data_IF_393935305707
#
_entry.id   IF_393935305707
#
_cell.length_a   1.000
_cell.length_b   1.000
_cell.length_c   1.000
_cell.angle_alpha   90.00
_cell.angle_beta   90.00
_cell.angle_gamma   90.00
#
_symmetry.space_group_name_H-M   'P 1'
#
loop_
_entity.id
_entity.type
_entity.pdbx_description
1 polymer ?
#
# COMPACT_ATOMS: atom_id res chain seq x y z
N UNK A 1 24.07 9.42 -1.95
CA UNK A 1 25.09 9.41 -3.50
C UNK A 1 26.01 7.97 -3.39
N UNK A 2 26.07 7.59 -2.51
CA UNK A 2 26.83 6.35 -2.14
C UNK A 2 26.34 4.58 -1.91
N UNK A 3 25.03 4.33 -2.31
CA UNK A 3 24.13 3.51 -2.71
C UNK A 3 25.14 2.89 -3.69
N UNK A 4 25.31 0.99 -3.45
CA UNK A 4 26.64 0.78 -4.22
C UNK A 4 25.41 0.70 -5.79
N UNK A 5 24.27 -0.22 -5.72
CA UNK A 5 23.10 -0.62 -6.79
C UNK A 5 23.42 0.76 -7.72
N UNK A 6 22.44 1.94 -6.96
CA UNK A 6 22.66 3.02 -7.72
C UNK A 6 23.66 3.75 -7.85
N UNK A 7 24.71 4.09 -7.82
CA UNK A 7 25.84 4.38 -8.49
C UNK A 7 26.38 3.29 -9.50
N UNK A 8 26.32 2.46 -9.01
CA UNK A 8 26.89 1.36 -10.66
C UNK A 8 25.84 1.68 -11.67
N UNK A 9 24.22 1.52 -11.34
CA UNK A 9 23.55 2.42 -12.62
C UNK A 9 23.86 3.53 -13.29
N UNK A 10 24.11 4.41 -12.42
CA UNK A 10 24.44 5.90 -12.42
C UNK A 10 25.24 6.22 -13.53
N UNK A 11 26.53 5.24 -12.90
CA UNK A 11 27.33 4.94 -14.05
C UNK A 11 27.79 4.45 -15.14
N UNK A 12 26.59 3.54 -15.16
CA UNK A 12 26.51 2.82 -16.51
C UNK A 12 25.47 3.27 -17.53
N UNK A 13 24.73 4.34 -17.34
CA UNK A 13 23.96 5.41 -17.86
C UNK A 13 25.08 6.42 -18.07
N UNK A 14 25.57 6.84 -17.10
CA UNK A 14 26.51 8.33 -17.39
C UNK A 14 27.60 7.52 -18.65
N UNK A 15 28.08 6.20 -18.82
CA UNK A 15 28.97 5.70 -19.72
C UNK A 15 28.57 5.19 -20.99
N UNK A 16 26.73 5.22 -21.18
CA UNK A 16 26.34 4.89 -22.43
C UNK A 16 26.49 6.66 -23.28
N UNK A 17 25.74 7.40 -21.85
CA UNK A 17 25.41 8.94 -22.37
C UNK A 17 26.86 9.19 -22.85
N UNK A 18 27.92 8.82 -22.67
CA UNK A 18 29.02 9.78 -23.29
C UNK A 18 29.62 8.88 -24.22
N UNK A 19 29.01 8.00 -24.56
CA UNK A 19 29.59 7.51 -26.41
C UNK A 19 28.76 8.07 -27.00
N UNK A 20 27.70 8.63 -27.05
CA UNK A 20 27.47 9.87 -27.84
C UNK A 20 27.66 11.25 -27.65
N UNK A 21 27.87 11.67 -26.21
CA UNK A 21 27.57 12.88 -26.09
C UNK A 21 28.86 13.40 -26.44
N UNK A 22 30.24 12.60 -26.11
CA UNK A 22 31.52 12.61 -26.31
C UNK A 22 32.73 13.38 -25.64
N UNK A 23 32.13 14.62 -24.64
CA UNK A 23 32.22 15.64 -23.94
C UNK A 23 31.42 15.57 -22.60
N UNK A 24 32.16 15.46 -21.98
CA UNK A 24 31.92 15.34 -19.83
C UNK A 24 30.97 16.90 -19.64
N UNK A 25 31.28 17.77 -20.29
CA UNK A 25 30.54 19.05 -19.92
C UNK A 25 28.97 18.46 -20.24
N UNK A 26 28.98 17.68 -20.98
CA UNK A 26 27.52 17.42 -21.59
C UNK A 26 26.27 17.05 -20.42
N UNK A 27 27.12 16.19 -18.75
CA UNK A 27 26.60 15.71 -18.42
C UNK A 27 26.04 16.22 -17.23
N UNK A 28 25.77 17.61 -17.19
CA UNK A 28 25.58 19.18 -16.53
C UNK A 28 24.16 19.17 -17.14
N UNK A 29 23.67 18.70 -18.11
CA UNK A 29 22.73 18.97 -19.28
C UNK A 29 21.37 17.90 -19.23
N UNK A 30 22.16 16.44 -18.76
CA UNK A 30 21.31 15.31 -18.40
C UNK A 30 21.04 14.46 -17.48
N UNK A 31 21.97 14.97 -16.93
CA UNK A 31 21.60 14.48 -15.24
C UNK A 31 21.13 15.48 -13.97
N UNK A 32 20.66 14.81 -13.03
CA UNK A 32 20.43 15.96 -11.92
C UNK A 32 20.45 14.66 -10.69
N UNK A 33 20.63 15.43 -9.61
CA UNK A 33 21.10 14.60 -8.31
C UNK A 33 19.79 14.39 -7.13
N UNK A 34 19.02 13.85 -6.80
CA UNK A 34 18.83 13.89 -5.54
C UNK A 34 19.36 13.04 -4.48
N UNK A 35 20.18 14.27 -3.41
CA UNK A 35 21.17 13.84 -2.24
C UNK A 35 21.34 14.74 -1.56
N UNK A 36 22.20 14.83 -0.62
CA UNK A 36 22.93 15.66 0.52
C UNK A 36 24.20 15.64 0.05
N UNK A 37 24.82 15.10 -0.57
CA UNK A 37 26.44 15.06 -0.62
C UNK A 37 27.18 15.95 -1.90
N UNK A 38 26.99 16.45 -1.97
CA UNK A 38 27.68 17.71 -2.95
C UNK A 38 28.82 17.49 -3.65
N UNK A 39 29.63 16.92 -2.67
CA UNK A 39 30.79 16.86 -3.28
C UNK A 39 30.83 15.60 -4.42
N UNK A 40 30.07 14.36 -3.91
CA UNK A 40 30.24 13.43 -4.72
C UNK A 40 29.28 13.74 -6.10
N UNK A 41 28.04 14.38 -6.16
CA UNK A 41 27.63 14.76 -7.18
C UNK A 41 28.14 15.52 -8.26
N UNK A 42 29.01 16.38 -7.22
CA UNK A 42 29.74 17.43 -8.46
C UNK A 42 30.92 16.23 -9.20
N UNK A 43 31.63 15.57 -8.71
CA UNK A 43 32.48 14.89 -9.18
C UNK A 43 31.85 13.53 -9.94
N UNK A 44 30.57 13.43 -10.03
CA UNK A 44 30.05 12.39 -10.84
C UNK A 44 29.61 13.26 -11.90
N UNK A 45 29.54 15.06 -12.52
CA UNK A 45 29.46 15.77 -13.11
C UNK A 45 28.12 16.25 -12.96
N UNK A 46 27.30 16.08 -12.07
CA UNK A 46 26.35 17.23 -12.72
C UNK A 46 26.22 18.21 -11.71
N UNK A 47 25.63 19.27 -12.14
CA UNK A 47 25.98 20.70 -11.51
C UNK A 47 24.91 21.05 -10.46
N UNK A 48 25.62 21.00 -9.56
CA UNK A 48 25.24 22.36 -7.90
C UNK A 48 23.90 21.91 -7.93
N UNK A 49 23.36 23.01 -9.10
CA UNK A 49 22.28 23.85 -9.18
C UNK A 49 21.23 22.70 -9.73
N UNK A 50 21.54 21.66 -10.18
CA UNK A 50 21.10 20.70 -10.43
C UNK A 50 20.60 19.49 -9.24
N UNK A 51 20.94 19.50 -8.27
CA UNK A 51 21.04 19.08 -7.05
C UNK A 51 19.84 19.07 -6.10
N UNK A 52 19.06 18.13 -5.63
CA UNK A 52 17.88 18.74 -4.93
C UNK A 52 17.71 17.91 -4.01
N UNK A 53 18.12 19.13 -2.52
CA UNK A 53 18.62 18.22 -1.26
C UNK A 53 16.70 17.94 -0.49
N UNK A 54 17.14 16.44 0.52
CA UNK A 54 16.17 16.25 1.48
C UNK A 54 17.16 15.99 2.40
N UNK A 55 16.46 15.67 4.43
CA UNK A 55 17.38 16.25 5.09
C UNK A 55 16.98 14.61 5.73
N UNK A 56 18.36 14.57 6.66
CA UNK A 56 18.29 12.85 7.65
C UNK A 56 16.94 12.95 8.33
N UNK A 57 15.66 13.69 8.99
CA UNK A 57 14.96 13.49 9.50
C UNK A 57 13.44 13.10 7.75
N UNK A 58 13.90 13.16 6.88
CA UNK A 58 13.25 11.75 6.11
C UNK A 58 13.72 10.69 5.76
N UNK A 59 12.98 10.12 6.37
CA UNK A 59 13.01 8.47 6.33
C UNK A 59 12.85 7.87 4.56
N UNK A 60 13.51 6.95 3.99
CA UNK A 60 13.56 6.88 3.01
C UNK A 60 11.82 5.88 2.30
N UNK A 61 11.95 5.43 3.18
CA UNK A 61 10.32 4.39 2.79
C UNK A 61 9.01 5.78 3.10
N UNK A 62 9.00 7.12 3.12
CA UNK A 62 8.35 8.32 3.55
C UNK A 62 8.64 9.29 2.44
N UNK A 63 9.59 9.13 1.81
CA UNK A 63 10.72 10.28 1.34
C UNK A 63 9.67 10.79 -0.18
N UNK A 64 8.79 9.98 -0.71
CA UNK A 64 8.24 10.61 -2.01
C UNK A 64 7.70 12.34 -1.68
N UNK A 65 7.41 12.68 -0.63
CA UNK A 65 7.20 13.78 -0.21
C UNK A 65 8.10 15.01 -0.48
N UNK A 66 9.33 15.07 -0.20
CA UNK A 66 10.49 15.70 -0.58
C UNK A 66 10.91 16.08 -2.25
N UNK A 67 12.62 16.00 -2.03
CA UNK A 67 12.86 16.08 -3.46
C UNK A 67 13.01 14.48 -4.15
N UNK A 68 12.87 13.80 -3.71
CA UNK A 68 12.96 12.36 -3.78
C UNK A 68 11.39 12.06 -5.00
N UNK A 69 10.17 12.64 -4.82
CA UNK A 69 9.40 12.91 -5.81
C UNK A 69 9.27 13.81 -6.58
N UNK A 70 10.41 14.14 -7.33
CA UNK A 70 10.56 15.08 -8.28
C UNK A 70 10.14 14.47 -9.68
N UNK A 71 10.45 12.81 -10.18
CA UNK A 71 9.87 12.18 -10.78
C UNK A 71 8.35 11.87 -10.95
N UNK A 72 7.70 11.96 -10.32
CA UNK A 72 6.15 12.49 -9.81
C UNK A 72 6.01 14.29 -10.45
N UNK A 73 6.49 14.86 -10.32
CA UNK A 73 6.25 16.53 -10.11
C UNK A 73 6.89 16.40 -11.86
N UNK A 74 7.59 16.13 -12.41
CA UNK A 74 8.01 15.95 -14.21
C UNK A 74 6.71 15.15 -14.88
N UNK A 75 6.14 13.73 -14.11
CA UNK A 75 5.38 13.20 -14.92
C UNK A 75 4.07 13.88 -15.03
N UNK A 76 3.17 14.53 -13.89
CA UNK A 76 1.81 15.30 -13.23
C UNK A 76 1.95 16.54 -13.36
N UNK A 77 2.85 17.30 -13.64
CA UNK A 77 3.02 18.75 -13.10
C UNK A 77 2.90 19.34 -11.82
N UNK A 78 3.96 20.62 -11.76
CA UNK A 78 4.20 20.75 -10.30
C UNK A 78 2.90 20.85 -9.67
N UNK A 79 2.11 21.32 -10.31
CA UNK A 79 0.57 21.85 -9.27
C UNK A 79 -0.17 20.99 -8.71
N UNK A 80 -0.23 19.41 -9.85
CA UNK A 80 -0.79 18.19 -9.19
C UNK A 80 0.06 17.36 -8.21
N UNK A 81 1.65 17.84 -8.21
CA UNK A 81 2.02 17.50 -7.20
C UNK A 81 2.22 17.96 -5.73
N UNK A 82 1.69 19.69 -5.63
CA UNK A 82 0.98 20.62 -4.92
C UNK A 82 0.00 19.99 -4.21
N UNK A 83 -1.26 19.21 -5.56
CA UNK A 83 -2.35 18.41 -4.40
C UNK A 83 -2.29 17.05 -4.23
N UNK A 84 -0.97 16.65 -4.26
CA UNK A 84 -0.53 15.41 -3.75
C UNK A 84 -0.19 15.37 -2.57
N UNK A 85 0.66 16.41 -2.42
CA UNK A 85 1.32 17.19 -0.92
C UNK A 85 -0.14 17.73 0.16
N UNK A 86 -1.16 18.21 -0.31
CA UNK A 86 -2.18 19.18 0.16
C UNK A 86 -3.05 18.34 0.26
N UNK A 87 -3.17 16.93 -0.21
CA UNK A 87 -3.76 15.70 0.27
C UNK A 87 -2.99 15.08 1.53
N UNK A 88 -2.18 15.05 1.65
CA UNK A 88 -1.13 14.68 2.80
C UNK A 88 -1.54 15.27 3.78
N UNK A 89 -1.21 16.60 3.99
CA UNK A 89 -1.81 17.43 5.00
C UNK A 89 -3.07 17.90 5.46
N UNK A 90 -3.73 17.44 4.40
CA UNK A 90 -4.89 17.49 5.11
C UNK A 90 -5.36 16.39 6.13
N UNK A 91 -4.91 15.02 6.11
CA UNK A 91 -4.97 14.00 6.56
C UNK A 91 -4.04 14.28 7.85
N UNK A 92 -2.96 14.66 8.21
CA UNK A 92 -2.22 15.01 8.98
C UNK A 92 -2.84 16.07 9.87
N UNK A 93 -3.63 17.11 9.35
CA UNK A 93 -4.51 17.81 10.57
C UNK A 93 -5.66 16.97 11.13
N UNK A 94 -5.82 15.70 10.22
CA UNK A 94 -7.00 15.27 10.62
C UNK A 94 -6.89 14.05 11.53
N UNK A 95 -5.77 13.33 11.48
CA UNK A 95 -4.96 12.72 12.71
C UNK A 95 -4.32 13.40 13.68
N UNK A 96 -3.52 14.59 13.65
CA UNK A 96 -3.31 15.62 14.83
C UNK A 96 -4.51 15.88 15.53
N UNK A 97 -6.27 16.29 15.19
CA UNK A 97 -6.76 17.38 15.85
C UNK A 97 -8.45 16.55 16.14
N UNK A 98 -8.58 14.85 15.89
CA UNK A 98 -9.55 14.15 15.86
C UNK A 98 -9.66 13.45 16.61
N UNK A 99 -10.58 13.39 17.60
CA UNK A 99 -10.84 12.85 18.93
C UNK A 99 -10.44 11.17 18.85
N UNK A 100 -9.81 10.37 19.07
CA UNK A 100 -9.11 9.26 18.83
C UNK A 100 -10.24 8.39 18.52
N UNK A 101 -11.07 8.63 18.90
CA UNK A 101 -12.47 7.46 18.71
C UNK A 101 -13.52 7.76 17.24
N UNK A 102 -12.85 9.22 16.86
CA UNK A 102 -13.01 9.38 15.29
C UNK A 102 -12.32 9.45 14.06
N UNK A 103 -10.90 9.13 14.37
CA UNK A 103 -9.30 9.48 13.84
C UNK A 103 -9.47 8.14 13.44
N UNK A 104 -9.80 8.28 11.57
CA UNK A 104 -9.80 7.09 10.68
C UNK A 104 -8.41 6.21 10.97
N UNK A 105 -7.07 7.09 10.50
CA UNK A 105 -5.85 6.05 10.89
C UNK A 105 -5.73 5.43 12.53
N UNK A 106 -6.06 5.90 13.61
CA UNK A 106 -6.09 5.44 14.84
C UNK A 106 -7.06 4.36 14.88
N UNK A 107 -8.21 4.33 14.37
CA UNK A 107 -9.06 3.21 14.17
C UNK A 107 -8.62 2.15 13.46
N UNK A 108 -7.79 2.15 12.19
CA UNK A 108 -7.54 1.35 11.11
C UNK A 108 -6.16 0.49 11.90
N UNK A 109 -5.42 0.98 13.04
CA UNK A 109 -4.03 0.32 13.59
C UNK A 109 -4.66 -0.18 14.78
N UNK A 110 -5.56 0.38 15.38
CA UNK A 110 -6.52 -0.62 16.53
C UNK A 110 -6.92 -1.80 16.04
N UNK A 111 -7.64 -1.68 15.36
CA UNK A 111 -8.27 -3.05 14.45
C UNK A 111 -7.16 -4.27 14.09
N UNK A 112 -5.93 -3.16 13.20
CA UNK A 112 -5.17 -4.15 13.12
C UNK A 112 -4.29 -4.80 14.11
N UNK A 113 -3.84 -4.06 15.26
CA UNK A 113 -3.49 -4.62 16.30
C UNK A 113 -4.77 -5.69 17.02
N UNK A 114 -5.93 -5.30 17.04
CA UNK A 114 -6.95 -6.49 17.48
C UNK A 114 -6.59 -7.53 16.72
N UNK A 115 -6.86 -7.72 15.34
CA UNK A 115 -6.63 -8.62 14.72
C UNK A 115 -4.82 -9.34 14.72
N UNK A 116 -4.16 -8.76 14.86
CA UNK A 116 -2.67 -9.66 15.26
C UNK A 116 -2.37 -9.66 16.75
N UNK A 117 -2.74 -8.70 17.89
CA UNK A 117 -2.23 -9.63 18.96
C UNK A 117 -3.44 -10.43 19.35
N UNK A 118 -4.50 -10.22 18.99
CA UNK A 118 -5.33 -11.01 19.63
C UNK A 118 -5.68 -12.54 19.07
N UNK A 119 -6.13 -12.31 17.67
CA UNK A 119 -6.45 -13.31 16.81
C UNK A 119 -5.48 -14.15 15.77
N UNK A 120 -4.25 -13.35 16.12
CA UNK A 120 -3.05 -14.19 15.75
C UNK A 120 -3.10 -13.94 13.76
N UNK A 121 -3.22 -12.92 13.25
CA UNK A 121 -3.64 -12.83 12.05
C UNK A 121 -2.10 -12.44 11.67
N UNK A 122 -1.30 -13.11 11.29
CA UNK A 122 0.06 -12.75 10.72
C UNK A 122 0.42 -11.04 9.49
N UNK A 123 -1.11 -11.77 8.98
CA UNK A 123 -0.67 -10.85 7.71
C UNK A 123 -1.85 -9.80 7.30
N UNK A 124 -1.94 -8.87 6.74
CA UNK A 124 -2.85 -7.55 6.57
C UNK A 124 -2.44 -7.73 4.85
N UNK A 125 -4.12 -7.83 4.38
CA UNK A 125 -4.23 -7.72 2.75
C UNK A 125 -4.57 -6.22 2.52
N UNK A 126 -3.90 -5.55 1.39
CA UNK A 126 -3.87 -4.37 0.78
C UNK A 126 -4.53 -4.68 -0.75
N UNK A 127 -5.94 -4.39 -0.65
CA UNK A 127 -7.18 -5.09 -2.19
C UNK A 127 -7.34 -3.44 -2.88
N UNK A 128 -6.44 -2.83 -3.17
CA UNK A 128 -7.42 -1.73 -4.51
C UNK A 128 -8.14 -2.39 -5.50
N UNK A 129 -9.50 -1.82 -5.85
CA UNK A 129 -10.27 -1.75 -6.80
C UNK A 129 -9.85 -0.71 -7.54
N UNK A 130 -8.69 -0.35 -7.73
CA UNK A 130 -8.48 0.28 -8.78
C UNK A 130 -7.33 -0.15 -9.43
N UNK A 131 -6.64 -0.40 -11.05
CA UNK A 131 -5.61 -0.25 -11.65
C UNK A 131 -4.28 0.58 -11.25
N UNK A 132 -4.71 1.76 -11.56
CA UNK A 132 -3.47 2.55 -11.59
C UNK A 132 -3.10 2.35 -9.88
N UNK A 133 -3.62 1.92 -8.81
CA UNK A 133 -3.10 1.63 -7.80
C UNK A 133 -2.66 -0.04 -7.58
N UNK A 134 -2.09 -0.34 -8.99
CA UNK A 134 -1.78 -1.78 -8.65
C UNK A 134 -0.23 -1.71 -7.82
N UNK A 135 0.35 -1.00 -7.55
CA UNK A 135 2.15 -0.47 -6.88
C UNK A 135 1.57 -0.27 -5.00
N UNK A 136 0.09 -0.37 -4.88
CA UNK A 136 0.08 0.74 -3.65
C UNK A 136 0.47 -0.61 -2.59
N UNK A 137 -0.07 -1.87 -2.60
CA UNK A 137 0.00 -2.53 -1.40
C UNK A 137 1.52 -2.97 -1.55
N UNK A 138 2.43 -3.06 -2.68
CA UNK A 138 3.80 -2.76 -2.57
C UNK A 138 4.79 -1.93 -1.86
N UNK A 139 4.24 -0.62 -2.19
CA UNK A 139 4.50 0.48 -1.76
C UNK A 139 4.01 0.72 0.17
N UNK A 140 3.13 -0.29 0.52
CA UNK A 140 2.79 -0.62 1.87
C UNK A 140 3.58 -1.47 2.55
N UNK A 141 4.29 -2.32 1.51
CA UNK A 141 5.36 -4.04 1.82
C UNK A 141 6.43 -3.05 2.94
N UNK A 142 7.23 -1.83 1.99
CA UNK A 142 8.20 -1.14 2.39
C UNK A 142 7.44 -0.51 3.43
N UNK A 143 6.46 0.40 3.38
CA UNK A 143 6.39 1.30 4.12
C UNK A 143 5.94 1.13 5.44
N UNK A 144 4.91 -0.25 5.68
CA UNK A 144 4.55 -1.09 7.46
C UNK A 144 5.53 -1.61 7.86
N UNK A 145 5.90 -2.55 6.71
CA UNK A 145 6.98 -4.02 6.93
C UNK A 145 8.69 -3.46 7.54
N UNK A 146 9.13 -2.61 6.80
CA UNK A 146 10.49 -2.27 7.38
C UNK A 146 10.12 -0.84 8.48
N UNK A 147 8.79 -0.72 8.72
CA UNK A 147 8.94 0.47 9.88
C UNK A 147 8.63 -0.76 11.39
N UNK A 148 7.61 -1.46 11.27
CA UNK A 148 7.13 -1.81 12.64
C UNK A 148 7.66 -3.40 12.42
N UNK A 149 8.34 -4.38 11.21
CA UNK A 149 9.11 -5.22 11.32
C UNK A 149 9.66 -5.49 12.43
N UNK A 150 9.90 -4.86 13.78
CA UNK A 150 10.58 -4.97 15.23
C UNK A 150 10.17 -5.88 15.96
N UNK A 151 11.23 -6.55 16.87
CA UNK A 151 11.02 -7.05 18.62
C UNK A 151 12.12 -6.65 19.46
N UNK A 152 12.30 -5.25 19.64
CA UNK A 152 13.02 -4.43 20.47
C UNK A 152 12.05 -3.22 21.03
N UNK A 153 11.92 -2.83 22.06
CA UNK A 153 10.99 -2.00 22.64
C UNK A 153 11.95 -0.96 22.41
N UNK A 154 11.15 0.05 23.06
CA UNK A 154 12.20 1.53 22.87
C UNK A 154 12.94 1.35 24.35
N UNK A 155 12.82 0.73 25.23
CA UNK A 155 13.56 0.63 26.02
C UNK A 155 14.65 -0.82 25.69
N UNK A 156 14.90 -0.94 24.70
CA UNK A 156 15.73 -1.99 24.55
C UNK A 156 15.76 -3.18 24.97
N UNK A 157 14.21 -3.80 25.39
CA UNK A 157 13.88 -5.08 25.94
C UNK A 157 13.18 -5.85 24.26
N UNK A 158 13.58 -7.07 24.63
CA UNK A 158 12.64 -7.92 23.38
C UNK A 158 11.12 -7.87 23.99
N UNK A 159 10.23 -7.90 22.63
CA UNK A 159 8.76 -8.10 22.92
C UNK A 159 8.79 -9.40 23.03
N UNK A 160 7.44 -10.14 24.06
CA UNK A 160 6.69 -11.26 24.13
C UNK A 160 5.70 -10.87 23.05
N UNK A 161 5.23 -10.17 21.95
CA UNK A 161 3.90 -9.90 21.55
C UNK A 161 4.27 -9.78 19.89
N UNK A 162 3.08 -9.87 19.45
CA UNK A 162 3.68 -10.09 17.66
C UNK A 162 3.86 -8.19 17.20
N UNK A 163 4.37 -7.76 16.54
CA UNK A 163 4.66 -6.32 15.76
C UNK A 163 4.11 -6.17 14.66
N UNK A 164 4.92 -5.46 14.06
CA UNK A 164 4.14 -5.66 12.17
C UNK A 164 4.01 -6.39 11.55
N UNK A 165 2.60 -6.56 10.57
CA UNK A 165 2.20 -7.63 9.97
C UNK A 165 2.98 -7.63 8.46
N UNK A 166 2.88 -8.91 8.04
CA UNK A 166 3.43 -9.20 6.60
C UNK A 166 1.93 -8.82 5.86
N UNK A 167 2.64 -7.73 5.46
CA UNK A 167 1.60 -6.70 4.35
C UNK A 167 1.68 -7.60 2.61
N UNK A 168 0.55 -7.62 1.80
CA UNK A 168 0.53 -8.03 0.68
C UNK A 168 -0.78 -7.77 -0.03
N UNK A 169 -0.66 -8.45 -1.38
CA UNK A 169 -2.11 -7.67 -1.89
C UNK A 169 -2.15 -7.52 -3.72
N UNK A 170 -2.64 -7.66 -4.07
CA UNK A 170 -2.62 -7.15 -5.53
C UNK A 170 -4.31 -6.28 -6.80
N UNK A 171 -4.66 -5.63 -7.21
CA UNK A 171 -5.44 -5.06 -7.31
C UNK A 171 -6.81 -5.88 -7.58
N UNK A 172 -7.77 -5.88 -6.84
CA UNK A 172 -9.27 -5.87 -7.79
C UNK A 172 -9.53 -5.84 -9.45
N UNK A 173 -10.18 -6.57 -10.17
CA UNK A 173 -10.69 -8.16 -9.71
C UNK A 173 -9.47 -8.91 -9.79
N UNK A 174 -8.67 -8.74 -10.42
CA UNK A 174 -7.21 -9.66 -10.37
C UNK A 174 -7.12 -10.54 -9.21
N UNK A 175 -6.85 -9.73 -8.43
CA UNK A 175 -6.59 -11.09 -6.68
C UNK A 175 -7.95 -11.87 -6.38
N UNK A 176 -9.21 -11.42 -6.79
CA UNK A 176 -10.35 -12.57 -6.85
C UNK A 176 -9.74 -13.98 -7.58
N UNK A 177 -9.09 -13.66 -8.78
CA UNK A 177 -8.91 -14.85 -9.58
C UNK A 177 -7.28 -15.63 -9.39
N UNK A 178 -6.69 -15.15 -8.05
CA UNK A 178 -5.73 -15.80 -8.09
C UNK A 178 -5.57 -16.58 -6.50
N UNK A 179 -5.63 -15.20 -5.63
CA UNK A 179 -5.66 -15.55 -4.16
C UNK A 179 -6.81 -15.68 -2.96
N UNK A 180 -7.66 -14.87 -3.44
CA UNK A 180 -8.98 -14.98 -2.88
C UNK A 180 -9.83 -16.43 -2.61
N UNK A 181 -9.52 -17.35 -3.17
CA UNK A 181 -9.71 -18.84 -2.97
C UNK A 181 -9.52 -19.02 -1.23
N UNK A 182 -8.00 -19.00 -0.95
CA UNK A 182 -7.15 -18.69 0.75
C UNK A 182 -8.39 -17.83 1.45
N UNK A 183 -8.50 -16.52 1.09
CA UNK A 183 -9.35 -15.54 2.19
C UNK A 183 -10.41 -15.84 2.65
N UNK A 184 -11.66 -16.43 1.23
CA UNK A 184 -12.95 -17.11 1.41
C UNK A 184 -12.51 -18.64 2.60
N UNK A 185 -12.03 -19.68 2.71
CA UNK A 185 -11.88 -20.52 2.81
C UNK A 185 -11.06 -20.88 3.92
N UNK A 186 -10.36 -20.09 4.08
CA UNK A 186 -8.97 -19.96 5.26
C UNK A 186 -9.37 -18.88 6.22
N UNK A 187 -9.62 -18.86 7.59
CA UNK A 187 -9.69 -17.84 8.12
C UNK A 187 -7.99 -17.26 8.43
N UNK A 188 -8.62 -15.95 9.20
CA UNK A 188 -7.56 -15.03 9.43
C UNK A 188 -6.82 -13.79 8.93
N UNK A 189 -7.26 -13.82 7.81
CA UNK A 189 -6.83 -12.93 6.75
C UNK A 189 -7.27 -11.45 6.54
N UNK A 190 -7.21 -10.23 7.87
CA UNK A 190 -7.60 -9.37 7.79
C UNK A 190 -7.26 -8.18 5.82
N UNK A 191 -8.55 -7.93 5.84
CA UNK A 191 -8.74 -7.37 4.52
C UNK A 191 -8.64 -5.97 4.10
N UNK A 192 -8.20 -4.62 3.94
CA UNK A 192 -8.86 -3.42 3.31
C UNK A 192 -8.82 -3.34 2.01
N UNK A 193 -10.02 -3.17 1.64
CA UNK A 193 -10.56 -2.87 0.31
C UNK A 193 -10.94 -1.70 -0.05
N UNK A 194 -10.23 -0.86 -1.10
CA UNK A 194 -9.70 0.42 -1.37
C UNK A 194 -10.45 0.22 -2.59
N UNK A 195 -11.46 1.06 -3.21
CA UNK A 195 -11.91 1.55 -4.37
C UNK A 195 -12.25 3.39 -4.48
N UNK A 196 -12.10 4.04 -5.77
CA UNK A 196 -13.00 5.39 -6.04
C UNK A 196 -14.64 4.77 -6.14
N UNK A 197 -15.23 5.80 -6.37
CA UNK A 197 -16.78 5.65 -6.62
C UNK A 197 -16.71 5.72 -8.14
N UNK A 198 -15.96 7.09 -8.47
CA UNK A 198 -15.69 7.07 -9.92
C UNK A 198 -14.43 6.79 -10.42
N UNK A 199 -14.39 6.36 -11.82
CA UNK A 199 -13.33 6.31 -12.45
C UNK A 199 -12.92 7.00 -13.11
N UNK A 200 -11.38 6.96 -13.55
CA UNK A 200 -11.16 8.12 -14.87
C UNK A 200 -11.60 7.61 -16.32
N UNK A 201 -11.77 6.44 -16.05
CA UNK A 201 -12.01 6.01 -17.42
C UNK A 201 -13.83 5.52 -17.56
N UNK A 202 -14.28 6.58 -16.91
CA UNK A 202 -16.62 6.71 -16.92
C UNK A 202 -17.13 6.46 -18.17
N UNK A 203 -16.70 7.14 -19.01
CA UNK A 203 -17.00 7.70 -20.58
C UNK A 203 -16.53 5.98 -20.97
N UNK A 204 -15.99 4.85 -20.80
CA UNK A 204 -16.18 3.64 -21.77
C UNK A 204 -16.92 2.66 -21.52
N UNK A 205 -17.97 2.47 -22.31
CA UNK A 205 -19.27 1.90 -22.61
C UNK A 205 -20.01 2.37 -21.23
N UNK A 206 -20.28 3.30 -21.02
CA UNK A 206 -21.35 4.49 -20.43
C UNK A 206 -21.42 3.56 -18.84
N UNK A 207 -19.87 3.86 -18.21
CA UNK A 207 -19.12 3.43 -17.11
C UNK A 207 -19.36 2.02 -16.73
N UNK A 208 -19.96 0.47 -17.73
CA UNK A 208 -20.12 -0.17 -17.78
C UNK A 208 -19.12 -1.24 -16.72
N UNK A 209 -17.66 -1.31 -17.52
CA UNK A 209 -16.71 -1.40 -16.51
C UNK A 209 -16.20 -1.23 -14.93
N UNK A 210 -16.96 -0.16 -14.62
CA UNK A 210 -16.56 0.23 -13.25
C UNK A 210 -18.08 -0.18 -12.34
N UNK A 211 -19.20 0.15 -12.77
CA UNK A 211 -20.21 -0.26 -12.27
C UNK A 211 -19.68 -2.13 -12.11
N UNK A 212 -19.20 -2.85 -13.08
CA UNK A 212 -19.01 -4.30 -12.34
C UNK A 212 -17.74 -4.09 -11.57
N UNK A 213 -16.85 -3.34 -11.96
CA UNK A 213 -16.07 -3.66 -10.99
C UNK A 213 -16.27 -3.08 -9.20
N UNK A 214 -17.46 -1.97 -8.79
CA UNK A 214 -17.79 -1.86 -7.74
C UNK A 214 -19.10 -2.71 -7.43
N UNK A 215 -19.42 -3.56 -7.98
CA UNK A 215 -20.41 -4.89 -7.89
C UNK A 215 -19.35 -5.89 -7.19
N UNK A 216 -18.65 -6.33 -7.59
CA UNK A 216 -17.44 -7.13 -7.35
C UNK A 216 -16.91 -6.90 -6.06
N UNK A 217 -16.32 -5.65 -5.50
CA UNK A 217 -15.92 -4.58 -4.51
C UNK A 217 -17.02 -5.08 -3.62
N UNK A 218 -17.80 -4.80 -3.44
CA UNK A 218 -19.02 -5.03 -2.91
C UNK A 218 -19.95 -6.29 -2.50
N UNK A 219 -19.75 -6.92 -3.27
CA UNK A 219 -20.03 -8.41 -3.29
C UNK A 219 -18.94 -9.30 -2.77
N UNK A 220 -17.61 -9.13 -2.76
CA UNK A 220 -16.15 -10.10 -2.12
C UNK A 220 -16.37 -9.80 -0.50
N UNK A 221 -16.63 -8.22 -0.10
CA UNK A 221 -16.84 -7.88 1.47
C UNK A 221 -18.05 -8.69 1.90
N UNK A 222 -19.30 -8.47 1.09
CA UNK A 222 -20.35 -9.26 1.83
C UNK A 222 -19.88 -10.72 1.86
N UNK A 223 -19.87 -11.51 0.49
CA UNK A 223 -19.53 -12.48 0.75
C UNK A 223 -18.57 -13.24 1.93
N UNK A 224 -17.64 -12.52 1.76
CA UNK A 224 -16.26 -12.63 3.26
C UNK A 224 -17.15 -12.74 4.66
N UNK A 225 -18.30 -11.36 5.32
CA UNK A 225 -19.19 -11.52 6.13
C UNK A 225 -20.06 -12.83 6.16
N UNK A 226 -20.52 -13.00 4.90
CA UNK A 226 -22.19 -13.76 5.19
C UNK A 226 -21.71 -15.23 5.00
N UNK A 227 -20.78 -15.78 4.31
CA UNK A 227 -20.46 -16.81 3.92
C UNK A 227 -21.39 -17.51 3.50
N UNK A 228 -21.43 -18.75 3.31
CA UNK A 228 -22.99 -19.60 3.06
C UNK A 228 -22.83 -21.22 3.55
N UNK A 229 -23.93 -21.13 4.13
CA UNK A 229 -23.93 -22.40 5.03
C UNK A 229 -24.13 -23.84 4.24
N UNK A 230 -24.15 -25.03 4.83
CA UNK A 230 -24.40 -26.24 4.03
C UNK A 230 -26.11 -26.38 3.79
N UNK A 231 -27.04 -25.97 4.65
CA UNK A 231 -27.94 -25.94 4.48
C UNK A 231 -28.33 -25.47 3.11
N UNK A 232 -28.17 -23.94 2.55
CA UNK A 232 -28.02 -23.39 1.69
C UNK A 232 -27.50 -23.65 0.32
N UNK A 233 -26.08 -24.51 0.20
CA UNK A 233 -25.44 -25.16 -0.65
C UNK A 233 -26.45 -25.82 -0.99
N UNK A 234 -26.61 -27.18 -0.26
CA UNK A 234 -27.44 -28.56 -0.46
C UNK A 234 -29.14 -27.91 -0.87
N UNK A 235 -29.49 -27.07 -0.14
CA UNK A 235 -30.44 -26.58 -1.64
C UNK A 235 -30.31 -26.43 -2.81
N UNK A 236 -29.53 -25.30 -3.20
CA UNK A 236 -29.09 -25.24 -4.29
C UNK A 236 -28.70 -25.97 -5.65
N UNK A 237 -27.48 -27.11 -4.72
CA UNK A 237 -27.33 -28.16 -5.48
C UNK A 237 -28.49 -29.28 -5.71
N UNK A 238 -29.88 -29.35 -5.16
CA UNK A 238 -30.74 -29.70 -4.88
C UNK A 238 -31.77 -29.13 -6.60
N UNK A 239 -31.81 -28.14 -6.31
CA UNK A 239 -32.18 -26.91 -7.57
C UNK A 239 -31.55 -27.46 -9.18
N UNK A 240 -30.34 -27.25 -8.67
CA UNK A 240 -29.45 -27.73 -10.48
C UNK A 240 -29.28 -28.99 -10.32
N UNK A 241 -30.28 -29.74 -9.90
CA UNK A 241 -31.08 -31.47 -10.19
C UNK A 241 -29.27 -32.43 -10.13
N UNK A 242 -28.84 -32.11 -8.67
CA UNK A 242 -27.68 -33.35 -8.47
C UNK A 242 -28.27 -33.96 -7.15
N UNK A 243 -27.96 -35.31 -7.77
CA UNK A 243 -28.48 -36.34 -7.12
C UNK A 243 -27.33 -36.35 -5.73
N UNK A 244 -28.55 -36.95 -4.89
CA UNK A 244 -28.38 -37.18 -3.16
C UNK A 244 -26.56 -37.40 -2.98
N UNK A 245 -25.98 -38.25 -3.67
CA UNK A 245 -24.16 -38.67 -3.32
C UNK A 245 -23.40 -37.78 -3.98
N UNK A 246 -23.94 -36.87 -4.96
CA UNK A 246 -23.65 -35.83 -5.26
C UNK A 246 -23.08 -34.67 -4.41
N UNK A 247 -24.42 -34.48 -3.67
CA UNK A 247 -24.80 -33.54 -2.61
C UNK A 247 -24.14 -33.60 -1.74
N UNK A 248 -23.48 -34.82 -1.49
CA UNK A 248 -23.11 -35.71 -0.08
C UNK A 248 -21.60 -35.55 -0.47
N UNK A 249 -20.99 -35.32 -1.36
CA UNK A 249 -19.68 -35.58 -1.80
C UNK A 249 -19.09 -34.01 -2.19
N UNK A 250 -19.94 -33.36 -2.77
CA UNK A 250 -19.48 -31.89 -2.87
C UNK A 250 -20.31 -30.70 -2.31
N UNK A 251 -21.36 -30.79 -1.57
CA UNK A 251 -21.48 -30.22 -0.41
C UNK A 251 -20.52 -29.43 0.54
N UNK A 252 -19.62 -30.30 0.92
CA UNK A 252 -18.62 -29.62 1.62
C UNK A 252 -17.88 -28.80 1.47
N UNK A 253 -17.70 -28.87 -0.19
CA UNK A 253 -16.48 -28.04 -0.51
C UNK A 253 -16.96 -26.67 -0.99
N UNK A 254 -18.21 -26.77 -0.82
CA UNK A 254 -18.92 -25.51 -1.65
C UNK A 254 -19.72 -24.49 0.03
N UNK A 255 -19.20 -25.11 0.87
CA UNK A 255 -19.14 -23.69 2.12
C UNK A 255 -18.45 -22.91 2.52
N UNK A 256 -18.77 -21.91 2.78
CA UNK A 256 -18.30 -20.46 3.38
C UNK A 256 -18.54 -20.17 4.56
N UNK A 257 -17.88 -20.07 5.42
CA UNK A 257 -17.88 -19.86 6.67
C UNK A 257 -18.73 -18.56 7.23
N UNK A 258 -18.03 -18.04 6.19
CA UNK A 258 -18.29 -16.41 6.35
C UNK A 258 -17.32 -15.76 7.67
N UNK A 259 -17.94 -14.95 8.34
CA UNK A 259 -17.68 -14.32 9.69
C UNK A 259 -16.02 -13.37 9.28
N UNK A 260 -15.23 -13.92 7.59
CA UNK A 260 -14.04 -13.04 7.76
C UNK A 260 -14.32 -10.96 7.40
N UNK A 261 -13.28 -10.98 8.16
CA UNK A 261 -13.09 -8.92 8.85
C UNK A 261 -12.74 -8.35 7.62
N UNK A 262 -13.15 -7.36 7.07
CA UNK A 262 -12.97 -6.08 5.81
C UNK A 262 -13.44 -4.99 6.37
N UNK A 263 -12.21 -4.16 5.88
CA UNK A 263 -12.38 -2.59 6.06
C UNK A 263 -12.82 -2.11 4.44
N UNK A 264 -13.93 -1.30 4.29
CA UNK A 264 -14.32 -1.02 3.33
C UNK A 264 -13.65 0.66 2.96
N UNK A 265 -12.72 0.42 2.20
CA UNK A 265 -12.23 2.99 2.29
C UNK A 265 -12.59 2.74 0.69
N UNK A 266 -13.66 3.77 0.58
CA UNK A 266 -13.86 4.56 -0.49
C UNK A 266 -13.39 5.87 -0.78
N UNK A 267 -13.24 6.06 -1.63
CA UNK A 267 -12.82 7.78 -2.08
C UNK A 267 -13.69 7.71 -3.33
N UNK A 268 -14.39 9.49 -3.58
CA UNK A 268 -15.39 10.24 -4.83
C UNK A 268 -14.07 9.54 -6.12
N UNK A 269 -12.71 9.81 -6.44
CA UNK A 269 -12.05 9.92 -7.17
C UNK A 269 -10.31 9.41 -6.73
N UNK A 270 -9.72 8.98 -7.51
CA UNK A 270 -7.98 9.15 -6.67
C UNK A 270 -7.71 10.16 -7.97
N UNK A 271 -7.60 11.12 -7.26
CA UNK A 271 -6.57 12.20 -7.87
C UNK A 271 -5.22 12.80 -6.69
N UNK A 272 -4.75 12.96 -7.86
CA UNK A 272 -3.55 13.43 -6.38
C UNK A 272 -4.06 13.74 -4.86
N UNK A 273 -4.84 14.77 -4.93
CA UNK A 273 -4.97 15.08 -3.48
C UNK A 273 -5.84 13.75 -2.36
N UNK A 274 -6.94 13.16 -3.08
CA UNK A 274 -7.23 11.94 -2.77
C UNK A 274 -6.45 10.89 -2.39
N UNK A 275 -5.38 10.88 -3.36
CA UNK A 275 -3.93 9.49 -3.42
C UNK A 275 -3.36 9.87 -2.01
N UNK A 276 -2.82 11.23 -1.73
CA UNK A 276 -2.24 11.87 -1.05
C UNK A 276 -2.51 11.63 0.23
N UNK A 277 -3.67 12.28 0.37
CA UNK A 277 -4.32 11.95 2.21
C UNK A 277 -4.68 10.00 2.24
N UNK A 278 -5.07 9.15 1.21
CA UNK A 278 -4.44 8.15 1.58
C UNK A 278 -3.39 7.40 1.84
N UNK A 279 -2.09 7.79 1.47
CA UNK A 279 -0.72 7.33 1.52
C UNK A 279 -0.82 8.03 2.68
N UNK A 280 -1.14 9.25 3.34
CA UNK A 280 -0.79 9.65 4.75
C UNK A 280 -1.72 8.99 6.10
N UNK A 281 -2.70 8.95 5.42
CA UNK A 281 -3.34 7.99 6.11
C UNK A 281 -2.93 6.52 6.94
N UNK A 282 -2.37 5.97 6.43
CA UNK A 282 -1.62 4.56 6.07
C UNK A 282 -0.30 5.30 7.00
N UNK A 283 0.66 5.87 6.48
CA UNK A 283 1.23 6.55 7.23
C UNK A 283 1.15 6.66 8.78
N UNK A 284 0.00 7.57 9.31
CA UNK A 284 -0.10 7.71 10.39
C UNK A 284 -0.87 6.39 11.45
N UNK A 285 -1.58 5.23 10.26
CA UNK A 285 -1.67 3.93 11.12
C UNK A 285 -0.50 3.45 11.03
N UNK A 286 0.59 3.50 10.41
CA UNK A 286 2.04 2.23 11.09
C UNK A 286 2.39 3.36 11.92
N UNK A 287 2.33 4.46 12.36
CA UNK A 287 2.57 5.20 13.54
C UNK A 287 2.17 4.83 14.64
N UNK A 288 0.77 4.42 14.72
CA UNK A 288 -0.17 4.83 15.73
C UNK A 288 0.14 2.84 16.38
N UNK A 289 0.08 2.11 15.53
CA UNK A 289 0.60 0.87 15.75
C UNK A 289 2.12 0.60 16.73
N UNK A 290 3.16 1.20 15.80
CA UNK A 290 4.31 1.74 16.46
C UNK A 290 4.47 2.05 18.13
N UNK A 291 3.42 3.09 18.17
CA UNK A 291 3.52 3.45 19.32
C UNK A 291 2.75 2.43 20.28
N UNK A 292 1.54 2.45 19.76
CA UNK A 292 1.37 1.06 20.64
C UNK A 292 2.27 -0.33 21.36
N UNK A 293 2.79 -0.79 20.23
CA UNK A 293 3.85 -1.82 20.92
C UNK A 293 5.26 -1.48 20.83
N UNK A 294 5.01 0.06 21.36
CA UNK A 294 6.69 0.82 22.42
C UNK A 294 7.98 0.10 21.30
N UNK A 295 7.54 0.65 19.98
CA UNK A 295 9.29 0.27 19.07
C UNK A 295 9.40 1.84 18.34
N UNK A 296 10.57 1.06 17.56
CA UNK A 296 11.04 2.44 16.87
C UNK A 296 10.50 1.97 15.26
N UNK A 297 9.46 2.93 15.15
CA UNK A 297 8.67 2.59 13.78
C UNK A 297 9.96 3.54 12.62
N UNK A 298 11.30 4.06 12.99
CA UNK A 298 11.70 5.22 12.35
C UNK A 298 13.37 4.57 12.03
N UNK A 299 13.36 3.34 12.37
CA UNK A 299 15.21 2.54 11.92
C UNK A 299 14.46 2.00 11.19
N UNK A 300 15.80 0.72 10.85
CA UNK A 300 15.77 -0.02 9.89
C UNK A 300 17.11 -1.28 9.98
N UNK A 301 17.84 -0.98 11.10
CA UNK A 301 19.39 -1.54 11.46
C UNK A 301 19.34 -3.12 10.83
N UNK A 302 18.01 -3.94 11.07
CA UNK A 302 17.85 -5.26 10.33
C UNK A 302 18.29 -5.17 9.11
N UNK A 303 19.04 -4.21 8.16
CA UNK A 303 19.25 -4.26 6.55
C UNK A 303 21.01 -4.01 6.59
N UNK A 304 21.40 -4.14 7.94
CA UNK A 304 23.00 -4.34 8.14
C UNK A 304 23.58 -5.41 7.66
#
# INVERSE_FOLDING_TARGET
FTTQETITNANTAKQWFLKSAKDSKFVANHFVALSTNAKLVQEFGIDKANMFEFWDWVGGRYSLWSAIGMSIALNIGFENFEHLLSGAHWMDNHFKSTPIERNIPVILAVLGIWYGNFYGAETQALLPYDQYMHRFAAYFQQGDMESNGKYVVRAGDKVNYSTGPIVWGEPGTNGQHAFYQLIHQVPHHPCDFNSPVKSHNSELRDGLHHTILLSNFLAQTEALMKGKDRQTVEKELKAAGKSEDEIKSIGPHKEFTGNRPTNSIMVDTVTPFTLGAMIAMYEHKIFTQGIIWDINSYDQWGVE
#
